data_IF_965294008195
#
_entry.id   IF_965294008195
#
_cell.length_a   1.000
_cell.length_b   1.000
_cell.length_c   1.000
_cell.angle_alpha   90.00
_cell.angle_beta   90.00
_cell.angle_gamma   90.00
#
_symmetry.space_group_name_H-M   'P 1'
#
loop_
_entity.id
_entity.type
_entity.pdbx_description
1 polymer ?
#
# COMPACT_ATOMS: atom_id res chain seq x y z
N UNK A 1 8.58 6.86 7.71
CA UNK A 1 9.93 7.05 6.21
C UNK A 1 9.92 5.45 6.62
N UNK A 2 9.99 4.06 5.77
CA UNK A 2 10.47 2.90 6.25
C UNK A 2 11.44 2.90 5.65
N UNK A 3 12.39 2.61 6.33
CA UNK A 3 13.81 2.58 5.78
C UNK A 3 14.74 1.09 5.82
N UNK A 4 13.89 -0.21 5.44
CA UNK A 4 13.79 -1.24 5.36
C UNK A 4 13.89 -1.66 3.62
N UNK A 5 14.37 -2.73 3.30
CA UNK A 5 14.20 -3.07 1.55
C UNK A 5 12.88 -4.29 1.59
N UNK A 6 12.55 -4.85 2.97
CA UNK A 6 11.44 -6.05 2.83
C UNK A 6 10.12 -5.51 3.56
N UNK A 7 9.03 -6.04 2.95
CA UNK A 7 7.88 -5.43 3.46
C UNK A 7 7.69 -5.55 4.93
N UNK A 8 6.53 -5.57 5.10
CA UNK A 8 6.06 -5.73 6.73
C UNK A 8 5.98 -4.29 7.76
N UNK A 9 5.73 -2.94 6.80
CA UNK A 9 5.28 -1.56 7.84
C UNK A 9 4.15 -2.28 8.72
N UNK A 10 4.77 -1.75 10.08
CA UNK A 10 3.60 -2.18 11.06
C UNK A 10 2.51 -1.37 10.87
N UNK A 11 1.35 -2.19 11.16
CA UNK A 11 -0.30 -1.93 11.44
C UNK A 11 -0.45 -0.56 11.53
N UNK A 12 0.69 -0.22 12.78
CA UNK A 12 -0.07 0.99 13.66
C UNK A 12 1.09 2.38 12.59
N UNK A 13 1.90 2.21 11.74
CA UNK A 13 2.39 3.02 11.08
C UNK A 13 1.12 3.83 9.50
N UNK A 14 -0.29 3.11 10.04
CA UNK A 14 -1.19 3.18 8.57
C UNK A 14 -2.16 4.17 9.69
N UNK A 15 -2.43 5.02 8.95
CA UNK A 15 -3.63 6.09 9.45
C UNK A 15 -5.12 4.89 9.50
N UNK A 16 -6.20 5.10 9.94
CA UNK A 16 -7.35 4.51 10.26
C UNK A 16 -8.59 5.61 10.22
N UNK A 17 -9.40 4.95 9.71
CA UNK A 17 -10.74 5.91 9.74
C UNK A 17 -11.69 4.45 9.41
N UNK A 18 -12.92 4.85 10.09
CA UNK A 18 -13.99 3.90 10.84
C UNK A 18 -14.71 3.04 9.63
N UNK A 19 -14.71 2.52 9.60
CA UNK A 19 -15.33 1.67 8.13
C UNK A 19 -14.64 1.38 7.18
N UNK A 20 -13.03 1.88 7.03
CA UNK A 20 -12.14 1.16 5.98
C UNK A 20 -11.31 0.22 6.53
N UNK A 21 -11.58 -1.28 5.98
CA UNK A 21 -10.52 -2.24 6.21
C UNK A 21 -8.73 -1.80 5.62
N UNK A 22 -8.52 -2.50 6.62
CA UNK A 22 -6.81 -2.70 6.13
C UNK A 22 -6.39 -4.14 6.38
N UNK A 23 -5.62 -4.15 5.73
CA UNK A 23 -4.91 -5.51 5.15
C UNK A 23 -3.66 -5.56 6.23
N UNK A 24 -4.01 -6.72 7.18
CA UNK A 24 -2.85 -7.13 8.59
C UNK A 24 -1.37 -7.08 7.60
N UNK A 25 -0.90 -6.77 8.69
CA UNK A 25 0.83 -6.82 8.55
C UNK A 25 0.99 -8.08 8.04
N UNK A 26 0.76 -8.56 8.83
CA UNK A 26 1.67 -10.37 8.44
C UNK A 26 0.65 -10.81 6.67
N UNK A 27 -0.56 -10.95 6.61
CA UNK A 27 -0.96 -11.54 5.32
C UNK A 27 -0.53 -10.66 3.93
N UNK A 28 -0.11 -9.12 4.85
CA UNK A 28 0.35 -7.64 3.36
C UNK A 28 1.53 -8.21 3.25
N UNK A 29 2.44 -8.78 3.88
CA UNK A 29 3.92 -9.41 3.46
C UNK A 29 3.36 -10.48 2.69
N UNK A 30 2.48 -11.69 2.80
CA UNK A 30 2.83 -12.78 2.25
C UNK A 30 2.12 -12.01 0.90
N UNK A 31 1.22 -11.38 0.93
CA UNK A 31 0.64 -10.58 -0.39
C UNK A 31 1.72 -10.47 -1.22
N UNK A 32 2.58 -9.37 -0.75
CA UNK A 32 3.79 -8.71 -2.18
C UNK A 32 4.79 -9.60 -2.23
N UNK A 33 5.18 -10.35 -1.21
CA UNK A 33 6.01 -11.77 -1.79
C UNK A 33 5.17 -12.70 -2.90
N UNK A 34 4.01 -12.87 -2.70
CA UNK A 34 3.53 -13.62 -3.89
C UNK A 34 3.00 -12.76 -5.58
N UNK A 35 3.01 -11.63 -5.44
CA UNK A 35 2.71 -10.31 -6.42
C UNK A 35 4.29 -10.24 -6.66
N UNK A 36 5.64 -10.91 -6.31
CA UNK A 36 6.95 -10.81 -7.01
C UNK A 36 7.26 -9.52 -7.96
N UNK A 37 7.08 -8.39 -7.57
CA UNK A 37 7.48 -7.23 -7.92
C UNK A 37 8.73 -6.77 -8.21
N UNK A 38 9.10 -6.22 -8.99
CA UNK A 38 10.58 -5.76 -9.62
C UNK A 38 10.10 -4.48 -9.51
N UNK A 39 11.33 -3.50 -9.68
CA UNK A 39 11.53 -2.40 -10.11
C UNK A 39 11.03 -2.01 -11.29
N UNK A 40 9.91 -1.46 -11.75
CA UNK A 40 9.60 -0.46 -12.78
C UNK A 40 8.15 -1.19 -13.42
N UNK A 41 7.60 -1.71 -12.53
CA UNK A 41 6.65 -2.90 -12.91
C UNK A 41 5.20 -1.66 -12.37
N UNK A 42 4.72 -1.50 -13.48
CA UNK A 42 2.70 -0.88 -12.82
C UNK A 42 2.25 -1.83 -12.50
N UNK A 43 1.77 -1.48 -11.28
CA UNK A 43 0.89 -2.47 -10.41
C UNK A 43 -0.93 -1.36 -10.19
N UNK A 44 -1.95 -2.46 -10.50
CA UNK A 44 -2.99 -2.06 -10.35
C UNK A 44 -3.34 -2.74 -8.87
N UNK A 45 -3.66 -1.94 -7.79
CA UNK A 45 -4.56 -2.51 -6.21
C UNK A 45 -5.93 -1.68 -6.30
N UNK A 46 -6.65 -3.05 -6.79
CA UNK A 46 -8.29 -2.93 -7.29
C UNK A 46 -9.08 -3.32 -6.00
N UNK A 47 -9.52 -2.43 -5.20
CA UNK A 47 -10.13 -2.47 -3.75
C UNK A 47 -9.18 -2.06 -2.71
N UNK A 48 -8.17 -0.82 -3.23
CA UNK A 48 -7.21 -0.96 -2.20
C UNK A 48 -7.60 -0.39 -1.00
N UNK A 49 -8.90 0.29 -0.16
CA UNK A 49 -9.23 -0.03 0.67
C UNK A 49 -8.16 1.49 1.67
N UNK A 50 -7.84 0.87 3.02
CA UNK A 50 -6.72 2.16 3.37
C UNK A 50 -5.52 2.40 2.72
N UNK A 51 -5.14 1.46 1.92
CA UNK A 51 -4.01 2.02 0.93
C UNK A 51 -2.66 0.82 1.73
N UNK A 52 -2.56 0.24 2.40
CA UNK A 52 -1.39 -0.58 2.90
C UNK A 52 -0.60 -1.47 1.65
N UNK A 53 -1.33 -2.16 1.24
CA UNK A 53 -0.68 -2.38 -0.04
C UNK A 53 -0.16 -1.95 -1.14
N UNK A 54 -1.05 -1.16 -1.81
CA UNK A 54 -0.66 0.40 -2.30
C UNK A 54 0.90 0.59 -2.45
N UNK A 55 0.95 1.24 -0.97
CA UNK A 55 1.96 1.77 -0.21
C UNK A 55 3.12 0.73 -0.46
N UNK A 56 3.25 -0.05 -0.04
CA UNK A 56 3.87 -1.51 0.27
C UNK A 56 4.49 -1.72 -1.24
N UNK A 57 3.53 -1.81 -2.25
CA UNK A 57 3.68 -2.62 -3.86
C UNK A 57 4.62 -1.33 -4.11
N UNK A 58 4.37 -0.10 -3.72
CA UNK A 58 4.85 1.63 -4.46
C UNK A 58 6.54 1.08 -4.36
N UNK A 59 6.84 0.52 -2.90
CA UNK A 59 8.29 0.72 -2.12
C UNK A 59 8.58 -0.62 -2.91
N UNK A 60 8.43 -1.30 -3.41
CA UNK A 60 8.63 -2.63 -3.92
C UNK A 60 9.00 -2.45 -5.75
N UNK A 61 8.44 -1.66 -6.23
CA UNK A 61 8.46 -0.99 -7.48
C UNK A 61 9.68 0.36 -8.07
N UNK A 62 9.65 0.60 -6.86
CA UNK A 62 10.72 1.92 -6.92
C UNK A 62 10.36 3.29 -7.82
N UNK A 63 10.89 4.19 -7.77
CA UNK A 63 10.86 5.49 -8.33
C UNK A 63 10.77 5.14 -9.79
N UNK A 64 10.88 3.84 -10.40
CA UNK A 64 10.82 3.46 -12.04
C UNK A 64 9.66 3.02 -12.34
N UNK A 65 8.45 2.14 -11.40
CA UNK A 65 7.59 1.55 -11.61
C UNK A 65 6.85 2.78 -11.07
N UNK A 66 4.62 2.28 -10.96
CA UNK A 66 4.28 2.76 -10.44
C UNK A 66 3.04 1.68 -9.65
N UNK A 67 2.04 2.29 -8.58
CA UNK A 67 0.81 1.95 -8.66
C UNK A 67 -0.35 2.74 -8.79
N UNK A 68 -1.44 2.22 -9.39
CA UNK A 68 -2.79 2.74 -9.54
C UNK A 68 -3.61 1.94 -8.62
N UNK A 69 -4.36 2.78 -7.46
CA UNK A 69 -4.98 2.64 -6.17
C UNK A 69 -6.44 2.80 -6.77
N UNK A 70 -7.19 1.81 -6.43
CA UNK A 70 -8.73 2.30 -7.08
C UNK A 70 -9.30 1.89 -6.66
N UNK A 71 -10.74 2.32 -5.87
CA UNK A 71 -11.81 2.03 -4.77
C UNK A 71 -13.00 2.42 -5.49
N UNK A 72 -14.26 2.68 -5.04
CA UNK A 72 -15.43 2.95 -5.69
C UNK A 72 -15.74 3.61 -3.92
N UNK A 73 -15.19 3.62 -3.02
CA UNK A 73 -15.56 3.86 -1.47
C UNK A 73 -14.86 5.59 -1.35
N UNK A 74 -14.89 6.56 -1.74
CA UNK A 74 -14.83 8.17 -1.53
C UNK A 74 -14.15 7.84 0.19
N UNK A 75 -14.16 7.67 1.03
CA UNK A 75 -13.23 7.66 2.16
C UNK A 75 -12.35 6.66 2.43
N UNK A 76 -11.91 5.65 1.07
CA UNK A 76 -11.31 4.38 1.04
C UNK A 76 -9.94 5.30 0.20
N UNK A 77 -10.48 6.07 -0.73
CA UNK A 77 -9.64 6.86 -1.72
C UNK A 77 -9.19 7.99 -1.06
N UNK A 78 -9.78 8.91 0.10
CA UNK A 78 -9.10 10.04 0.53
C UNK A 78 -8.24 9.50 1.71
N UNK A 79 -8.56 7.99 2.35
CA UNK A 79 -7.33 7.84 3.33
C UNK A 79 -6.22 7.67 2.78
N UNK A 80 -6.26 6.67 1.39
CA UNK A 80 -4.92 6.49 0.96
C UNK A 80 -4.29 8.13 0.23
N UNK A 81 -5.21 8.47 -0.21
CA UNK A 81 -4.20 9.50 -0.50
C UNK A 81 -3.47 10.54 0.70
N UNK A 82 -4.13 10.42 1.92
CA UNK A 82 -3.41 10.73 3.03
C UNK A 82 -2.10 10.18 3.19
N UNK A 83 -2.22 8.50 3.44
CA UNK A 83 -1.47 7.89 3.67
C UNK A 83 -0.25 7.41 2.69
N UNK A 84 -0.21 8.26 1.40
CA UNK A 84 0.83 8.18 0.37
C UNK A 84 1.57 9.21 0.76
N UNK A 85 0.88 10.29 1.16
CA UNK A 85 2.22 11.69 1.35
C UNK A 85 2.77 11.56 2.37
N UNK A 86 2.14 10.58 3.40
CA UNK A 86 2.89 10.80 4.81
C UNK A 86 4.16 9.66 5.15
N UNK A 87 4.16 8.85 3.94
CA UNK A 87 4.75 7.77 3.50
C UNK A 87 6.36 8.08 2.34
N UNK A 88 6.24 8.56 1.75
CA UNK A 88 7.37 9.83 0.63
C UNK A 88 8.14 10.77 1.34
#
# INVERSE_FOLDING_TARGET
MWNTKTPGIPDEFFDRDEGVPITKEEVRVVQISKARLKPGMIVYDIGCGSGSISVEAALQVEDSGHVHAVDNDVKAIELTKKISRNLE
#
